data_IF_512979976789
#
_entry.id   IF_512979976789
#
_cell.length_a   1.000
_cell.length_b   1.000
_cell.length_c   1.000
_cell.angle_alpha   90.00
_cell.angle_beta   90.00
_cell.angle_gamma   90.00
#
_symmetry.space_group_name_H-M   'P 1'
#
loop_
_entity.id
_entity.type
_entity.pdbx_description
1 polymer ?
#
# COMPACT_ATOMS: atom_id res chain seq x y z
N UNK A 1 0.24 -9.48 -18.93
CA UNK A 1 -0.44 -9.22 -17.91
C UNK A 1 0.38 -8.36 -16.99
N UNK A 2 0.89 -7.37 -16.47
CA UNK A 2 1.48 -6.48 -15.79
C UNK A 2 0.82 -6.23 -13.93
N UNK A 3 0.40 -8.07 -13.64
CA UNK A 3 0.72 -7.67 -11.73
C UNK A 3 1.55 -8.58 -11.21
N UNK A 4 3.09 -7.76 -12.30
CA UNK A 4 4.25 -9.11 -11.35
C UNK A 4 4.44 -8.32 -10.20
N UNK A 5 4.69 -6.93 -10.43
CA UNK A 5 5.14 -6.16 -9.61
C UNK A 5 5.03 -6.39 -7.34
N UNK A 6 3.83 -6.46 -7.62
CA UNK A 6 3.08 -7.27 -6.10
C UNK A 6 3.42 -8.03 -6.04
N UNK A 7 3.30 -8.86 -7.38
CA UNK A 7 3.20 -10.47 -6.76
C UNK A 7 5.15 -10.96 -6.60
N UNK A 8 5.73 -10.35 -7.14
CA UNK A 8 6.94 -10.38 -7.06
C UNK A 8 7.35 -10.38 -5.72
N UNK A 9 6.94 -8.80 -5.13
CA UNK A 9 7.24 -8.24 -4.04
C UNK A 9 6.84 -9.33 -2.57
N UNK A 10 5.55 -10.06 -3.23
CA UNK A 10 4.74 -10.76 -2.11
C UNK A 10 5.66 -12.05 -2.09
N UNK A 11 6.39 -12.82 -3.49
CA UNK A 11 6.71 -14.01 -3.32
C UNK A 11 8.38 -13.98 -2.32
N UNK A 12 8.66 -12.92 -2.63
CA UNK A 12 10.25 -12.69 -1.86
C UNK A 12 9.55 -12.38 -0.28
N UNK A 13 9.13 -12.30 0.12
CA UNK A 13 8.11 -12.02 1.16
C UNK A 13 7.61 -13.79 1.59
N UNK A 14 7.68 -14.44 0.70
CA UNK A 14 7.08 -15.82 1.21
C UNK A 14 5.62 -15.72 1.77
N UNK A 15 5.28 -14.96 0.65
CA UNK A 15 3.28 -13.90 0.72
C UNK A 15 3.09 -14.39 -1.00
N UNK A 16 1.63 -14.23 -0.58
CA UNK A 16 0.59 -14.25 -1.82
C UNK A 16 -0.17 -13.08 -1.95
N UNK A 17 -0.05 -12.16 -2.71
CA UNK A 17 -1.92 -11.62 -2.94
C UNK A 17 -2.46 -11.82 -3.75
N UNK A 18 -3.73 -12.01 -2.27
CA UNK A 18 -5.09 -12.35 -2.68
C UNK A 18 -6.06 -11.15 -3.56
N UNK A 19 -6.11 -11.77 -4.69
CA UNK A 19 -7.51 -10.67 -5.44
C UNK A 19 -9.14 -11.40 -5.41
N UNK A 20 -9.80 -10.25 -4.99
CA UNK A 20 -11.18 -10.56 -5.30
C UNK A 20 -11.66 -9.37 -5.22
N UNK A 21 -12.72 -10.13 -6.38
CA UNK A 21 -13.61 -8.69 -6.97
C UNK A 21 -14.81 -8.74 -6.27
N UNK A 22 -15.17 -7.03 -5.71
CA UNK A 22 -16.15 -7.14 -4.82
C UNK A 22 -17.71 -6.95 -5.49
N UNK A 23 -17.20 -5.81 -6.56
CA UNK A 23 -18.80 -5.82 -7.48
C UNK A 23 -18.51 -5.61 -8.24
N UNK A 24 -19.63 -5.62 -9.21
CA UNK A 24 -19.39 -4.78 -10.88
C UNK A 24 -20.64 -4.12 -10.90
N UNK A 25 -20.56 -3.14 -11.15
CA UNK A 25 -22.02 -2.38 -11.16
C UNK A 25 -21.76 -1.21 -12.44
N UNK A 26 -22.89 -0.76 -12.81
CA UNK A 26 -23.16 0.16 -13.70
C UNK A 26 -24.04 -0.54 -15.10
N UNK A 27 -24.32 0.06 -16.33
CA UNK A 27 -24.93 0.16 -17.25
C UNK A 27 -23.72 -0.73 -18.52
N UNK A 28 -24.51 -1.67 -18.85
CA UNK A 28 -23.75 -2.19 -19.88
C UNK A 28 -22.79 -1.88 -20.87
N UNK A 29 -22.71 -0.52 -21.21
CA UNK A 29 -22.09 0.48 -21.86
C UNK A 29 -21.42 0.77 -20.74
N UNK A 30 -21.31 0.84 -19.76
CA UNK A 30 -20.26 1.93 -18.60
C UNK A 30 -20.10 0.58 -17.17
N UNK A 31 -19.22 -0.67 -17.73
CA UNK A 31 -19.69 -1.30 -16.09
C UNK A 31 -18.20 -0.77 -15.37
N UNK A 32 -18.41 -0.65 -14.12
CA UNK A 32 -17.65 -0.26 -13.42
C UNK A 32 -17.09 -1.66 -12.35
N UNK A 33 -16.16 -2.08 -12.23
CA UNK A 33 -15.75 -3.08 -11.50
C UNK A 33 -14.96 -2.98 -10.20
N UNK A 34 -15.05 -3.33 -9.50
CA UNK A 34 -14.57 -2.61 -8.13
C UNK A 34 -13.50 -4.40 -7.44
N UNK A 35 -12.49 -4.40 -7.39
CA UNK A 35 -11.60 -5.11 -7.23
C UNK A 35 -10.76 -5.20 -5.53
N UNK A 36 -11.11 -5.54 -4.84
CA UNK A 36 -10.02 -5.77 -3.66
C UNK A 36 -8.60 -6.58 -3.71
N UNK A 37 -7.49 -6.14 -3.29
CA UNK A 37 -6.58 -7.03 -3.28
C UNK A 37 -6.08 -7.09 -1.56
N UNK A 38 -6.06 -8.17 -1.21
CA UNK A 38 -5.41 -8.27 0.27
C UNK A 38 -4.46 -9.03 0.44
N UNK A 39 -3.27 -8.00 0.92
CA UNK A 39 -1.96 -8.37 0.87
C UNK A 39 -1.10 -8.36 1.97
N UNK A 40 -0.19 -9.32 2.82
CA UNK A 40 0.24 -9.43 4.22
C UNK A 40 1.29 -8.44 3.75
N UNK A 41 1.77 -7.37 4.74
CA UNK A 41 3.10 -6.20 4.88
C UNK A 41 3.79 -6.99 6.26
N UNK A 42 4.55 -7.38 6.39
CA UNK A 42 5.31 -7.60 7.17
C UNK A 42 6.30 -6.24 7.58
N UNK A 43 5.79 -5.59 8.76
CA UNK A 43 6.42 -4.12 8.90
C UNK A 43 7.82 -4.47 9.39
N UNK A 44 8.81 -3.78 9.24
CA UNK A 44 10.08 -3.62 9.70
C UNK A 44 9.95 -3.93 11.69
N UNK A 45 10.61 -4.81 12.02
CA UNK A 45 11.36 -4.84 13.21
C UNK A 45 10.87 -4.83 14.59
N UNK A 46 10.02 -4.30 14.55
CA UNK A 46 8.94 -4.59 16.39
C UNK A 46 7.51 -4.77 16.49
N UNK A 47 7.10 -5.49 15.41
CA UNK A 47 5.94 -6.07 16.18
C UNK A 47 5.23 -7.38 15.17
N UNK A 48 5.37 -8.12 16.43
CA UNK A 48 4.39 -9.74 16.13
C UNK A 48 3.34 -10.05 15.37
N UNK A 49 2.44 -8.81 15.16
CA UNK A 49 1.20 -8.56 14.53
C UNK A 49 1.51 -9.17 12.85
N UNK A 50 1.07 -10.32 12.14
CA UNK A 50 0.69 -10.08 10.66
C UNK A 50 -0.11 -9.29 10.88
N UNK A 51 -0.52 -8.42 10.28
CA UNK A 51 -1.76 -7.40 9.80
C UNK A 51 -1.87 -7.55 7.75
N UNK A 52 -2.68 -8.25 7.86
CA UNK A 52 -3.61 -7.92 6.40
C UNK A 52 -3.90 -7.09 5.56
N UNK A 53 -3.20 -6.20 5.18
CA UNK A 53 -3.81 -4.99 4.29
C UNK A 53 -4.46 -5.20 3.40
N UNK A 54 -5.68 -4.37 2.73
CA UNK A 54 -6.49 -4.78 1.84
C UNK A 54 -6.42 -3.12 1.32
N UNK A 55 -6.61 -3.34 -0.30
CA UNK A 55 -6.77 -2.21 -0.71
C UNK A 55 -7.81 -2.70 -2.02
N UNK A 56 -8.54 -1.27 -2.26
CA UNK A 56 -9.84 -1.52 -3.05
C UNK A 56 -9.53 -0.45 -4.51
N UNK A 57 -9.93 -0.90 -5.20
CA UNK A 57 -10.30 0.05 -6.79
C UNK A 57 -11.02 -0.31 -7.73
N UNK A 58 -12.04 0.86 -7.87
CA UNK A 58 -12.65 0.65 -9.12
C UNK A 58 -12.41 1.18 -10.17
N UNK A 59 -12.40 0.57 -11.52
CA UNK A 59 -12.24 0.99 -12.51
C UNK A 59 -13.36 0.15 -13.83
N UNK A 60 -13.03 0.93 -15.15
CA UNK A 60 -13.86 0.29 -16.30
C UNK A 60 -13.91 -0.72 -16.58
N UNK A 61 -13.06 -1.94 -16.37
CA UNK A 61 -12.70 -2.94 -16.79
C UNK A 61 -11.65 -4.32 -15.81
N UNK A 62 -12.10 -5.28 -15.32
CA UNK A 62 -11.47 -6.16 -14.60
C UNK A 62 -9.98 -6.03 -14.35
N UNK A 63 -9.13 -5.91 -15.30
CA UNK A 63 -7.64 -5.77 -15.46
C UNK A 63 -7.24 -4.46 -15.15
N UNK A 64 -7.91 -3.08 -15.53
CA UNK A 64 -7.86 -1.90 -15.02
C UNK A 64 -7.56 -1.57 -13.28
N UNK A 65 -8.82 -2.11 -12.69
CA UNK A 65 -9.35 -2.04 -11.44
C UNK A 65 -8.38 -3.27 -10.99
N UNK A 66 -7.50 -4.07 -11.36
CA UNK A 66 -6.48 -5.16 -10.24
C UNK A 66 -5.51 -4.10 -10.52
N UNK A 67 -4.73 -4.07 -11.62
CA UNK A 67 -3.71 -3.34 -11.49
C UNK A 67 -3.81 -1.80 -10.81
N UNK A 68 -4.95 -1.35 -10.72
CA UNK A 68 -4.96 0.23 -9.61
C UNK A 68 -5.10 -0.42 -8.57
N UNK A 69 -5.65 -1.22 -8.30
CA UNK A 69 -5.41 -2.50 -6.46
C UNK A 69 -4.04 -2.39 -6.33
N UNK A 70 -3.34 -3.58 -7.27
CA UNK A 70 -2.02 -3.38 -7.35
C UNK A 70 -1.22 -2.68 -6.97
N UNK A 71 -1.61 -0.94 -7.96
CA UNK A 71 -0.40 -0.55 -7.80
C UNK A 71 -0.67 0.52 -6.19
N UNK A 72 -1.50 1.07 -5.66
CA UNK A 72 -2.21 1.33 -4.72
C UNK A 72 -1.17 0.72 -3.26
N UNK A 73 -0.87 -0.88 -3.19
CA UNK A 73 -0.87 -2.08 -2.02
C UNK A 73 0.69 -1.48 -2.14
N UNK A 74 1.22 -1.80 -3.62
CA UNK A 74 2.77 -1.29 -3.51
C UNK A 74 3.09 -0.06 -3.03
N UNK A 75 2.55 1.13 -3.37
CA UNK A 75 2.18 2.52 -2.83
C UNK A 75 2.46 2.48 -1.21
N UNK A 76 1.57 1.52 -0.75
CA UNK A 76 1.24 1.67 0.63
C UNK A 76 2.33 0.57 1.03
N UNK A 77 2.84 0.00 0.89
CA UNK A 77 4.04 -0.77 1.54
C UNK A 77 5.50 -0.15 1.24
N UNK A 78 5.73 0.58 0.22
CA UNK A 78 6.73 1.47 -0.32
C UNK A 78 6.63 2.83 1.02
N UNK A 79 5.50 3.32 1.20
CA UNK A 79 5.49 4.41 2.09
C UNK A 79 5.51 4.00 3.43
N UNK A 80 5.44 2.55 3.72
CA UNK A 80 5.56 2.08 4.65
C UNK A 80 7.11 1.91 5.47
N UNK A 81 7.90 1.05 4.38
CA UNK A 81 9.36 1.20 4.43
C UNK A 81 9.74 2.24 4.32
N UNK A 82 9.38 3.44 4.52
CA UNK A 82 10.54 4.36 4.27
C UNK A 82 10.31 5.32 5.20
N UNK A 83 9.68 4.86 6.56
CA UNK A 83 9.71 5.40 7.64
C UNK A 83 11.33 5.26 8.32
N UNK A 84 11.88 5.94 8.52
CA UNK A 84 12.20 6.82 10.04
C UNK A 84 12.49 8.40 9.14
N UNK A 85 11.70 8.88 9.64
CA UNK A 85 12.54 10.18 10.31
C UNK A 85 12.27 10.82 11.80
N UNK A 86 13.24 9.94 12.29
CA UNK A 86 13.30 10.85 13.55
C UNK A 86 13.09 12.59 13.69
N UNK A 87 12.09 12.88 14.46
CA UNK A 87 11.87 14.43 14.77
C UNK A 87 13.35 15.13 14.98
N UNK A 88 14.05 15.99 14.02
CA UNK A 88 15.03 16.21 14.88
C UNK A 88 14.90 16.61 16.60
N UNK A 89 15.51 16.46 17.44
CA UNK A 89 15.16 16.66 18.77
C UNK A 89 15.16 18.23 18.80
N UNK A 90 13.69 18.90 19.85
CA UNK A 90 13.64 20.15 19.78
C UNK A 90 15.02 20.66 20.01
N UNK A 91 15.23 21.60 19.56
CA UNK A 91 16.85 22.35 20.06
C UNK A 91 16.90 23.14 21.03
N UNK A 92 17.64 22.79 22.33
CA UNK A 92 17.89 23.45 22.94
C UNK A 92 18.19 24.87 23.62
N UNK A 93 16.90 25.20 24.05
CA UNK A 93 16.85 27.02 24.37
C UNK A 93 18.07 27.80 24.68
N UNK A 94 18.96 27.07 25.11
CA UNK A 94 20.46 27.57 25.73
C UNK A 94 21.34 27.98 24.15
N UNK A 95 20.77 27.72 23.06
CA UNK A 95 21.20 27.70 21.41
C UNK A 95 20.56 28.92 21.21
N UNK A 96 19.42 29.42 21.74
CA UNK A 96 18.78 30.43 21.15
C UNK A 96 18.70 31.68 21.67
N UNK A 97 19.69 32.75 21.30
CA UNK A 97 20.47 33.66 21.91
C UNK A 97 21.37 34.01 22.48
N UNK A 98 22.70 33.49 21.87
CA UNK A 98 23.83 34.23 22.42
C UNK A 98 24.40 35.26 21.26
N UNK A 99 23.38 35.92 20.95
CA UNK A 99 24.05 37.26 19.95
C UNK A 99 24.16 38.66 20.56
N UNK A 100 24.54 38.82 21.26
CA UNK A 100 24.90 40.64 22.01
C UNK A 100 23.90 41.42 22.18
#
# INVERSE_FOLDING_TARGET
>A
MRDGILNEYCHKKNSFPKYEQLNCEGPQHDPLFTIKVTYPIRYPLNQVTMQDYSSIASARTKNEAKKKAAHLALTKIKKLNQEPKPCPPPIPIKYLNSNA
#
